data_IF_024744837688
#
_entry.id   IF_024744837688
#
_cell.length_a   1.000
_cell.length_b   1.000
_cell.length_c   1.000
_cell.angle_alpha   90.00
_cell.angle_beta   90.00
_cell.angle_gamma   90.00
#
_symmetry.space_group_name_H-M   'P 1'
#
loop_
_entity.id
_entity.type
_entity.pdbx_description
1 polymer ?
#
# COMPACT_ATOMS: atom_id res chain seq x y z
N UNK A 1 -14.87 -1.72 -10.42
CA UNK A 1 -15.56 -0.83 -9.50
C UNK A 1 -13.97 -0.75 -7.99
N UNK A 2 -14.09 0.47 -7.76
CA UNK A 2 -13.24 1.20 -6.71
C UNK A 2 -13.80 0.83 -5.29
N UNK A 3 -13.24 -0.12 -5.14
CA UNK A 3 -13.32 -0.44 -3.43
C UNK A 3 -12.77 0.93 -2.68
N UNK A 4 -13.67 1.24 -1.90
CA UNK A 4 -13.57 2.59 -0.73
C UNK A 4 -13.07 1.83 0.58
N UNK A 5 -11.19 1.86 1.09
CA UNK A 5 -11.50 1.28 2.24
C UNK A 5 -11.70 1.63 2.94
N UNK A 6 -11.69 3.29 2.98
CA UNK A 6 -11.64 3.95 4.06
C UNK A 6 -13.90 3.81 4.59
N UNK A 7 -14.51 2.90 3.87
CA UNK A 7 -15.93 2.70 4.53
C UNK A 7 -15.52 1.38 4.88
N UNK A 8 -14.64 0.68 4.67
CA UNK A 8 -15.01 -1.15 5.01
C UNK A 8 -14.29 -1.06 6.60
N UNK A 9 -14.42 -1.95 7.44
CA UNK A 9 -14.46 -2.14 8.63
C UNK A 9 -13.11 -2.96 8.91
N UNK A 10 -12.17 -1.55 8.93
CA UNK A 10 -10.76 -2.10 9.15
C UNK A 10 -10.01 -1.78 10.26
N UNK A 11 -9.69 -2.95 10.88
CA UNK A 11 -8.56 -2.61 12.14
C UNK A 11 -7.57 -1.07 12.17
N UNK A 12 -7.68 -0.47 12.52
CA UNK A 12 -6.30 0.85 13.11
C UNK A 12 -5.46 0.28 12.34
N UNK A 13 -4.58 -0.65 12.90
CA UNK A 13 -3.76 -1.30 11.70
C UNK A 13 -3.74 -1.29 10.32
N UNK A 14 -4.60 -1.94 9.90
CA UNK A 14 -4.74 -1.84 8.32
C UNK A 14 -5.36 -0.56 7.67
N UNK A 15 -5.78 0.69 9.08
CA UNK A 15 -6.06 1.86 7.90
C UNK A 15 -4.77 2.27 8.17
N UNK A 16 -3.61 2.35 9.11
CA UNK A 16 -2.61 3.05 8.99
C UNK A 16 -2.36 2.78 7.75
N UNK A 17 -1.89 0.91 7.57
CA UNK A 17 -1.42 0.58 6.48
C UNK A 17 -1.67 0.77 5.23
N UNK A 18 -3.10 1.20 5.03
CA UNK A 18 -3.69 1.38 3.81
C UNK A 18 -3.62 2.93 3.74
N UNK A 19 -3.57 4.02 4.55
CA UNK A 19 -3.02 5.45 4.06
C UNK A 19 -2.03 5.33 4.05
N UNK A 20 -0.43 4.61 4.36
CA UNK A 20 0.28 4.64 4.00
C UNK A 20 0.25 4.32 2.68
N UNK A 21 0.09 3.41 2.40
CA UNK A 21 0.09 2.67 0.88
C UNK A 21 -0.28 3.79 -0.20
N UNK A 22 -1.23 4.72 0.39
CA UNK A 22 -1.89 6.03 -0.54
C UNK A 22 -0.37 6.58 -0.30
N UNK A 23 -0.02 7.30 0.68
CA UNK A 23 1.21 7.94 0.29
C UNK A 23 1.88 7.66 -0.19
N UNK A 24 2.78 6.36 -0.27
CA UNK A 24 3.67 6.13 -0.83
C UNK A 24 3.58 6.10 -2.62
N UNK A 25 2.33 6.08 -2.69
CA UNK A 25 2.00 5.48 -4.22
C UNK A 25 1.60 7.52 -4.54
N UNK A 26 1.19 8.13 -4.16
CA UNK A 26 1.11 9.28 -4.60
C UNK A 26 1.84 10.53 -4.17
N UNK A 27 2.51 10.81 -2.89
CA UNK A 27 3.01 11.39 -2.82
C UNK A 27 4.08 11.51 -1.73
N UNK A 28 5.11 10.59 -2.06
CA UNK A 28 6.19 10.02 -1.63
C UNK A 28 7.55 10.99 -0.82
N UNK A 29 7.22 11.63 -1.50
CA UNK A 29 8.01 13.22 -1.07
C UNK A 29 7.54 13.68 0.12
N UNK A 30 6.69 13.51 0.18
CA UNK A 30 6.11 14.38 1.51
C UNK A 30 5.57 13.28 2.50
N UNK A 31 6.44 11.92 2.55
CA UNK A 31 6.13 11.29 3.83
C UNK A 31 7.39 11.72 4.28
N UNK A 32 6.90 11.82 6.18
CA UNK A 32 7.96 12.42 7.05
C UNK A 32 8.17 10.88 8.16
N UNK A 33 9.12 11.17 8.77
CA UNK A 33 9.39 9.82 10.22
C UNK A 33 8.10 9.78 11.06
N UNK A 34 7.31 10.60 10.89
CA UNK A 34 6.22 10.51 11.82
C UNK A 34 5.61 9.32 11.16
N UNK A 35 5.38 9.19 9.70
CA UNK A 35 4.44 8.36 8.89
C UNK A 35 4.87 7.24 9.57
N UNK A 36 6.39 6.81 9.67
CA UNK A 36 7.04 5.64 10.09
C UNK A 36 6.30 4.95 10.88
N UNK A 37 6.87 6.27 12.08
CA UNK A 37 6.48 6.21 13.74
C UNK A 37 4.73 5.71 13.87
N UNK A 38 3.98 5.97 13.29
CA UNK A 38 2.51 5.90 13.32
C UNK A 38 2.32 4.03 12.79
N UNK A 39 3.08 3.96 12.05
CA UNK A 39 2.99 2.37 11.55
C UNK A 39 3.72 1.09 12.83
N UNK A 40 4.36 1.89 13.43
CA UNK A 40 5.19 1.57 14.85
C UNK A 40 3.75 1.09 15.88
N UNK A 41 3.48 2.44 16.18
CA UNK A 41 2.56 2.54 17.32
C UNK A 41 1.59 1.56 16.64
N UNK A 42 1.35 0.54 15.73
CA UNK A 42 0.19 -0.32 15.24
C UNK A 42 0.62 -1.23 15.24
N UNK A 43 2.16 -1.49 16.02
CA UNK A 43 2.74 -2.48 16.13
C UNK A 43 3.25 -3.03 15.18
N UNK A 44 3.67 -2.38 13.94
CA UNK A 44 4.26 -3.18 12.91
C UNK A 44 6.04 -2.83 13.60
N UNK A 45 6.44 -3.98 13.08
CA UNK A 45 8.09 -3.74 13.27
C UNK A 45 8.96 -2.92 12.15
N UNK A 46 10.30 -2.70 12.20
CA UNK A 46 10.79 -1.79 11.38
C UNK A 46 11.08 -3.22 9.76
N UNK A 47 11.02 -4.31 10.12
CA UNK A 47 11.06 -5.22 9.05
C UNK A 47 9.89 -5.02 8.40
N UNK A 48 8.80 -5.02 8.95
CA UNK A 48 7.32 -5.33 8.50
C UNK A 48 7.15 -3.74 7.36
N UNK A 49 7.60 -2.51 7.68
CA UNK A 49 7.41 -1.72 7.62
C UNK A 49 8.37 -1.70 6.36
N UNK A 50 9.36 -2.10 5.53
CA UNK A 50 10.44 -2.50 4.99
C UNK A 50 9.76 -3.34 4.15
N UNK A 51 9.23 -4.36 4.25
CA UNK A 51 8.35 -5.60 3.70
C UNK A 51 7.23 -4.53 3.37
N UNK A 52 6.68 -3.59 3.70
CA UNK A 52 5.41 -2.85 3.04
C UNK A 52 5.74 -1.91 2.08
N UNK A 53 6.90 -1.21 2.39
CA UNK A 53 6.79 -0.56 1.35
C UNK A 53 7.80 -1.49 -0.18
N UNK A 54 8.65 -1.97 0.19
CA UNK A 54 8.50 -2.91 -1.14
C UNK A 54 7.36 -3.08 -1.49
N UNK A 55 6.79 -4.41 -1.13
CA UNK A 55 5.40 -4.63 -1.90
C UNK A 55 4.63 -3.57 -2.32
N UNK A 56 4.60 -1.78 -2.07
CA UNK A 56 3.95 -1.38 -2.71
C UNK A 56 4.89 -0.14 -3.62
N UNK A 57 5.76 -0.24 -3.70
CA UNK A 57 6.98 0.23 -4.71
C UNK A 57 6.36 -0.93 -5.63
N UNK A 58 6.54 -2.20 -5.39
CA UNK A 58 6.93 -3.14 -6.54
C UNK A 58 5.29 -2.98 -7.55
N UNK A 59 4.37 -3.15 -6.65
CA UNK A 59 2.88 -2.63 -7.48
C UNK A 59 2.82 -1.49 -8.18
N UNK A 60 3.48 -0.16 -7.55
CA UNK A 60 3.21 0.94 -8.11
C UNK A 60 4.42 1.11 -9.57
N UNK A 61 5.54 0.08 -9.32
CA UNK A 61 6.34 0.13 -10.26
C UNK A 61 5.45 -0.80 -11.90
N UNK A 62 4.77 -1.88 -11.37
CA UNK A 62 3.95 -2.84 -12.31
C UNK A 62 3.00 -1.58 -12.95
N UNK A 63 1.87 -1.43 -12.01
CA UNK A 63 1.21 -0.23 -12.64
C UNK A 63 1.62 0.76 -13.24
N UNK A 64 2.75 1.50 -13.18
CA UNK A 64 3.12 2.47 -14.00
C UNK A 64 3.70 1.99 -15.36
N UNK A 65 3.95 0.43 -14.90
CA UNK A 65 4.93 0.14 -16.66
C UNK A 65 2.92 0.05 -17.14
N UNK A 66 2.41 -0.88 -16.96
CA UNK A 66 1.00 -1.22 -17.42
C UNK A 66 0.24 0.24 -18.20
N UNK A 67 0.33 1.18 -17.36
CA UNK A 67 0.02 2.78 -18.35
C UNK A 67 0.44 3.17 -18.51
N UNK A 68 1.58 2.94 -19.00
CA UNK A 68 2.71 3.22 -19.77
C UNK A 68 2.24 2.66 -21.11
N UNK A 69 2.11 1.80 -21.38
CA UNK A 69 2.08 0.34 -22.18
C UNK A 69 0.25 0.44 -22.80
N UNK A 70 -0.34 0.34 -21.72
CA UNK A 70 -1.86 1.03 -22.47
C UNK A 70 -1.87 -0.83 -21.99
N UNK A 71 -1.45 -1.00 -21.10
CA UNK A 71 -1.67 -2.93 -20.80
C UNK A 71 -2.28 -2.99 -19.36
N UNK A 72 -2.99 -4.00 -18.87
CA UNK A 72 -3.72 -4.65 -17.85
C UNK A 72 -2.30 -5.50 -17.15
N UNK A 73 -1.98 -5.19 -15.80
CA UNK A 73 -1.50 -6.05 -14.89
C UNK A 73 -2.00 -7.20 -15.03
N UNK A 74 -0.99 -8.00 -14.75
CA UNK A 74 -1.84 -9.69 -14.93
C UNK A 74 -2.70 -10.20 -13.64
N UNK A 75 -3.70 -10.57 -13.90
CA UNK A 75 -5.12 -10.63 -12.47
C UNK A 75 -4.44 -11.02 -11.16
N UNK A 76 -3.07 -11.87 -11.34
CA UNK A 76 -2.75 -12.73 -10.03
C UNK A 76 -2.15 -11.83 -9.26
N UNK A 77 -1.51 -10.58 -9.87
CA UNK A 77 -1.01 -9.80 -9.36
C UNK A 77 -2.12 -8.54 -8.26
N UNK A 78 -2.69 -8.16 -9.18
CA UNK A 78 -3.82 -7.68 -8.66
C UNK A 78 -4.52 -8.34 -7.64
N UNK A 79 -5.00 -9.59 -7.75
CA UNK A 79 -5.87 -10.72 -6.45
C UNK A 79 -4.27 -10.37 -5.26
N UNK A 80 -3.20 -10.70 -4.90
CA UNK A 80 -1.96 -10.38 -4.41
C UNK A 80 -1.99 -9.42 -3.39
N UNK A 81 -2.31 -8.04 -4.38
CA UNK A 81 -2.31 -6.81 -3.62
C UNK A 81 -3.18 -6.93 -3.11
N UNK A 82 -4.24 -7.18 -3.29
CA UNK A 82 -5.64 -6.94 -2.42
C UNK A 82 -5.48 -7.43 -1.49
N UNK A 83 -5.13 -8.75 -1.63
CA UNK A 83 -5.00 -9.29 -0.06
C UNK A 83 -4.44 -9.06 1.11
N UNK A 84 -3.02 -8.49 0.32
CA UNK A 84 -2.42 -7.83 1.22
C UNK A 84 -2.55 -6.84 1.70
N UNK A 85 -3.30 -5.91 1.50
CA UNK A 85 -4.25 -5.04 2.01
C UNK A 85 -5.15 -5.44 2.80
N UNK A 86 -5.90 -6.21 3.05
CA UNK A 86 -6.68 -6.84 3.69
C UNK A 86 -5.64 -7.84 4.96
N UNK A 87 -4.80 -8.29 4.36
CA UNK A 87 -4.40 -8.54 5.64
C UNK A 87 -4.20 -8.67 7.26
#
# INVERSE_FOLDING_TARGET
>A
MKQNYRRAKLSPRQKALSKFAEMVTRAPAALRRQDVESLRKHGLSDRDVLDAVEIIAYFNYINRVADALGIDPEPEMREAFRRWQEA
#
